data_IF_895037372572
#
_entry.id   IF_895037372572
#
_cell.length_a   1.000
_cell.length_b   1.000
_cell.length_c   1.000
_cell.angle_alpha   90.00
_cell.angle_beta   90.00
_cell.angle_gamma   90.00
#
_symmetry.space_group_name_H-M   'P 1'
#
loop_
_entity.id
_entity.type
_entity.pdbx_description
1 polymer ?
#
# COMPACT_ATOMS: atom_id res chain seq x y z
N UNK A 1 -10.00 -0.93 -5.45
CA UNK A 1 -8.74 -1.15 -6.48
C UNK A 1 -8.13 -2.44 -6.07
N UNK A 2 -8.08 -2.60 -7.04
CA UNK A 2 -7.03 -4.44 -7.16
C UNK A 2 -5.69 -3.87 -7.55
N UNK A 3 -4.86 -4.73 -7.75
CA UNK A 3 -3.38 -4.61 -8.15
C UNK A 3 -3.41 -4.60 -9.36
N UNK A 4 -4.40 -5.17 -10.44
CA UNK A 4 -4.09 -4.52 -11.57
C UNK A 4 -4.43 -2.91 -12.20
N UNK A 5 -5.23 -2.45 -11.65
CA UNK A 5 -5.12 -0.69 -11.58
C UNK A 5 -4.15 0.23 -11.80
N UNK A 6 -3.23 -0.68 -10.68
CA UNK A 6 -1.56 0.13 -10.04
C UNK A 6 -0.60 -0.39 -11.06
N UNK A 7 -0.91 -1.33 -11.98
CA UNK A 7 -0.12 -2.40 -12.75
C UNK A 7 -0.42 -1.34 -14.52
N UNK A 8 -1.40 -1.41 -14.67
CA UNK A 8 -1.63 -1.10 -16.58
C UNK A 8 -1.85 -0.10 -16.57
N UNK A 9 -1.60 1.22 -15.73
CA UNK A 9 -1.82 2.72 -16.19
C UNK A 9 -0.44 2.96 -15.82
N UNK A 10 0.60 2.25 -15.51
CA UNK A 10 1.95 2.39 -15.17
C UNK A 10 3.15 1.84 -16.32
N UNK A 11 3.81 2.49 -16.98
CA UNK A 11 5.59 1.73 -17.94
C UNK A 11 6.51 1.48 -16.60
N UNK A 12 6.45 0.00 -16.39
CA UNK A 12 7.33 0.08 -15.33
C UNK A 12 6.55 -0.08 -13.66
N UNK A 13 5.87 -0.39 -13.58
CA UNK A 13 5.24 -0.29 -11.92
C UNK A 13 6.42 -0.08 -11.11
N UNK A 14 6.53 0.30 -9.84
CA UNK A 14 6.47 0.59 -8.62
C UNK A 14 5.97 0.22 -7.41
N UNK A 15 6.00 -1.31 -7.49
CA UNK A 15 4.87 -1.42 -5.99
C UNK A 15 5.60 -2.00 -4.97
N UNK A 16 4.74 -1.41 -3.88
CA UNK A 16 5.22 -1.72 -2.54
C UNK A 16 4.18 -3.01 -1.43
N UNK A 17 4.78 -4.07 -1.82
CA UNK A 17 3.55 -5.21 -0.94
C UNK A 17 3.74 -4.89 0.47
N UNK A 18 3.07 -4.80 1.26
CA UNK A 18 3.43 -4.97 2.50
C UNK A 18 2.13 -6.32 3.58
N UNK A 19 2.91 -7.19 3.72
CA UNK A 19 2.46 -8.13 4.63
C UNK A 19 2.37 -8.10 5.99
N UNK A 20 1.69 -8.32 6.67
CA UNK A 20 1.40 -8.73 8.12
C UNK A 20 1.73 -7.63 9.19
N UNK A 21 1.72 -6.28 8.40
CA UNK A 21 2.05 -5.03 8.92
C UNK A 21 0.88 -4.65 10.11
N UNK A 22 0.93 -4.73 11.78
CA UNK A 22 0.22 -4.84 12.30
C UNK A 22 0.24 -3.25 13.39
N UNK A 23 1.27 -2.71 13.14
CA UNK A 23 1.39 -1.15 13.98
C UNK A 23 0.85 -0.34 12.68
N UNK A 24 0.43 0.42 13.16
CA UNK A 24 -0.50 1.87 12.57
C UNK A 24 0.52 3.04 12.23
N UNK A 25 1.54 2.77 13.46
CA UNK A 25 2.70 4.06 12.81
C UNK A 25 3.67 3.45 11.89
N UNK A 26 4.03 2.36 12.04
CA UNK A 26 4.78 1.24 11.29
C UNK A 26 4.06 1.71 9.50
N UNK A 27 3.11 1.23 9.75
CA UNK A 27 1.83 1.53 8.25
C UNK A 27 2.49 2.92 7.33
N UNK A 28 2.12 3.91 8.51
CA UNK A 28 1.63 5.12 7.96
C UNK A 28 2.98 5.77 7.78
N UNK A 29 4.36 5.18 8.52
CA UNK A 29 5.64 5.55 7.80
C UNK A 29 6.34 5.17 6.39
N UNK A 30 5.90 3.54 6.43
CA UNK A 30 6.34 2.76 5.59
C UNK A 30 5.63 3.92 4.06
N UNK A 31 4.43 3.48 4.58
CA UNK A 31 3.31 4.35 2.79
C UNK A 31 4.32 6.00 2.59
N UNK A 32 4.12 6.94 4.00
CA UNK A 32 5.09 8.20 3.59
C UNK A 32 6.77 8.25 3.10
N UNK A 33 7.43 7.07 3.21
CA UNK A 33 8.57 6.66 2.77
C UNK A 33 8.39 5.92 1.06
N UNK A 34 7.46 5.37 1.12
CA UNK A 34 7.41 4.70 -0.18
C UNK A 34 6.68 6.04 -1.48
N UNK A 35 5.65 6.62 -0.86
CA UNK A 35 5.56 7.86 -1.65
C UNK A 35 6.35 8.75 -2.22
N UNK A 36 7.70 9.13 -0.96
CA UNK A 36 8.67 9.93 -1.22
C UNK A 36 9.70 9.29 -2.36
N UNK A 37 9.72 7.64 -2.40
CA UNK A 37 10.20 6.95 -3.27
C UNK A 37 9.58 6.72 -4.89
N UNK A 38 8.65 7.30 -4.57
CA UNK A 38 8.26 7.44 -6.11
C UNK A 38 7.35 5.87 -6.36
N UNK A 39 6.82 5.32 -4.90
CA UNK A 39 6.13 4.27 -5.40
C UNK A 39 4.74 4.28 -6.13
N UNK A 40 4.68 3.52 -6.98
CA UNK A 40 3.19 3.94 -7.97
C UNK A 40 2.39 2.95 -7.34
N UNK A 41 2.36 2.41 -6.29
CA UNK A 41 0.92 2.35 -5.37
C UNK A 41 1.76 1.52 -4.27
N UNK A 42 0.79 1.21 -3.45
CA UNK A 42 0.75 0.23 -2.22
C UNK A 42 -0.13 -0.88 -2.04
N UNK A 43 -0.04 -2.44 -2.03
CA UNK A 43 -0.53 -3.68 -1.71
C UNK A 43 -1.08 -3.71 -0.46
N UNK A 44 -2.41 -3.85 0.29
CA UNK A 44 -2.40 -4.55 1.48
C UNK A 44 -3.25 -6.25 1.44
N UNK A 45 -2.81 -6.53 2.35
CA UNK A 45 -3.88 -7.94 2.50
C UNK A 45 -5.03 -7.25 3.24
N UNK A 46 -6.50 -8.31 3.11
CA UNK A 46 -7.82 -7.93 3.49
C UNK A 46 -7.56 -8.35 5.12
N UNK A 47 -6.80 -9.20 5.16
CA UNK A 47 -7.06 -9.71 6.48
C UNK A 47 -5.23 -9.34 7.25
N UNK A 48 -5.01 -9.76 8.51
CA UNK A 48 -4.23 -10.00 9.47
C UNK A 48 -2.80 -9.06 8.93
N UNK A 49 -3.25 -7.71 8.76
CA UNK A 49 -3.15 -6.37 8.48
C UNK A 49 -3.75 -4.99 9.51
N UNK A 50 -3.14 -4.10 9.55
CA UNK A 50 -3.81 -2.76 10.07
C UNK A 50 -4.70 -2.55 8.62
N UNK A 51 -5.84 -1.60 9.05
CA UNK A 51 -6.07 -0.89 7.87
C UNK A 51 -6.02 0.53 7.86
N UNK A 52 -5.78 1.52 6.56
CA UNK A 52 -6.39 2.79 7.20
C UNK A 52 -6.91 3.36 8.48
N UNK A 53 -6.46 3.97 9.39
CA UNK A 53 -6.95 4.78 10.54
C UNK A 53 -6.40 6.17 10.90
N UNK A 54 -7.31 7.03 11.50
CA UNK A 54 -6.78 8.07 12.07
C UNK A 54 -5.21 8.26 12.48
N UNK A 55 -4.82 7.32 12.96
CA UNK A 55 -3.30 6.85 13.06
C UNK A 55 -2.29 6.99 12.60
N UNK A 56 -2.41 6.18 11.26
CA UNK A 56 -1.98 5.89 9.71
C UNK A 56 -1.98 7.12 9.29
N UNK A 57 -3.05 7.90 8.85
CA UNK A 57 -3.29 9.36 8.11
C UNK A 57 -2.47 10.12 8.86
N UNK A 58 -2.38 10.73 10.35
CA UNK A 58 -1.53 11.12 11.10
C UNK A 58 -0.34 10.93 10.67
N UNK A 59 0.37 9.39 11.05
CA UNK A 59 2.06 9.11 10.77
C UNK A 59 3.11 9.48 9.61
N UNK A 60 1.58 8.82 8.33
CA UNK A 60 1.82 8.90 6.77
C UNK A 60 2.12 10.49 6.12
N UNK A 61 1.76 11.51 6.85
CA UNK A 61 1.54 13.20 6.57
C UNK A 61 0.99 13.31 5.50
N UNK A 62 0.52 12.69 5.02
CA UNK A 62 -0.70 13.23 3.79
C UNK A 62 -0.33 12.40 2.34
N UNK A 63 0.59 11.20 2.60
CA UNK A 63 0.96 10.67 1.63
C UNK A 63 0.11 9.72 0.96
N UNK A 64 -0.69 9.26 2.31
CA UNK A 64 -2.09 8.26 1.72
C UNK A 64 -3.13 9.03 0.62
N UNK A 65 -3.26 10.53 0.69
CA UNK A 65 -3.86 11.48 -0.55
C UNK A 65 -3.04 11.44 -2.14
N UNK A 66 -1.90 10.77 -2.19
CA UNK A 66 -1.07 11.06 -3.04
C UNK A 66 -0.89 9.55 -3.60
N UNK A 67 -0.40 8.51 -2.56
CA UNK A 67 -0.18 7.37 -3.49
C UNK A 67 -1.48 6.62 -3.28
N UNK A 68 -1.68 5.68 -4.08
CA UNK A 68 -2.78 5.02 -4.72
C UNK A 68 -2.81 3.41 -3.38
N UNK A 69 -3.97 2.55 -2.76
CA UNK A 69 -3.79 1.76 -2.26
C UNK A 69 -4.43 0.64 -2.75
N UNK A 70 -3.85 -0.17 -3.31
CA UNK A 70 -4.98 -1.15 -3.35
C UNK A 70 -4.63 -3.07 -2.51
N UNK A 71 -6.17 -3.17 -2.55
CA UNK A 71 -6.30 -4.39 -1.28
C UNK A 71 -6.47 -6.09 -1.60
N UNK A 72 -5.95 -6.78 -1.58
CA UNK A 72 -6.27 -7.89 -2.33
C UNK A 72 -6.47 -9.22 -0.65
N UNK A 73 -7.23 -10.23 -1.23
CA UNK A 73 -7.65 -11.47 -0.16
C UNK A 73 -6.38 -12.13 -0.15
N UNK A 74 -5.50 -11.95 -1.05
CA UNK A 74 -3.99 -12.94 -0.68
C UNK A 74 -2.90 -12.68 -1.72
N UNK A 75 -1.78 -11.77 -1.15
CA UNK A 75 -0.98 -11.53 -1.40
C UNK A 75 -0.15 -12.66 -2.50
N UNK A 76 0.24 -13.90 -2.29
CA UNK A 76 0.17 -14.86 -3.29
C UNK A 76 -0.52 -14.91 -4.33
N UNK A 77 -1.77 -14.54 -4.65
CA UNK A 77 -2.00 -14.51 -5.70
C UNK A 77 -1.93 -13.55 -6.10
N UNK A 78 -1.89 -11.96 -5.83
CA UNK A 78 -1.96 -11.28 -6.34
C UNK A 78 -0.13 -10.71 -6.85
N UNK A 79 0.30 -11.52 -6.64
CA UNK A 79 2.21 -11.96 -7.47
C UNK A 79 1.92 -12.61 -8.63
N UNK A 80 0.74 -13.68 -8.93
CA UNK A 80 0.80 -14.43 -9.73
C UNK A 80 0.01 -14.28 -11.29
N UNK A 81 -0.94 -12.82 -10.70
CA UNK A 81 -2.10 -12.54 -10.95
C UNK A 81 -1.56 -11.96 -12.51
#
# INVERSE_FOLDING_TARGET
MEIEDLVEETENPFILVLDGITDPGNLGSIIRSGECAGATGILLPRHRSVRITPTVSKTAQGAIEHIPIATTGGIPKALTS
#
